data_IF_768895609910
#
_entry.id   IF_768895609910
#
_cell.length_a   1.000
_cell.length_b   1.000
_cell.length_c   1.000
_cell.angle_alpha   90.00
_cell.angle_beta   90.00
_cell.angle_gamma   90.00
#
_symmetry.space_group_name_H-M   'P 1'
#
loop_
_entity.id
_entity.type
_entity.pdbx_description
1 polymer ?
#
# COMPACT_ATOMS: atom_id res chain seq x y z
N UNK A 1 -5.45 -49.74 3.83
CA UNK A 1 -6.93 -49.11 4.41
C UNK A 1 -7.64 -48.59 5.36
N UNK A 2 -6.46 -48.70 6.94
CA UNK A 2 -7.48 -48.51 8.16
C UNK A 2 -6.72 -46.75 8.41
N UNK A 3 -5.59 -46.23 7.56
CA UNK A 3 -5.49 -45.01 7.28
C UNK A 3 -5.85 -43.94 6.88
N UNK A 4 -7.44 -44.24 5.79
CA UNK A 4 -8.35 -43.99 4.87
C UNK A 4 -8.61 -42.92 5.87
N UNK A 5 -9.32 -43.32 6.78
CA UNK A 5 -10.28 -42.64 8.01
C UNK A 5 -9.50 -41.03 8.19
N UNK A 6 -8.38 -41.44 8.74
CA UNK A 6 -7.60 -40.28 9.37
C UNK A 6 -7.04 -39.32 8.40
N UNK A 7 -6.59 -40.25 6.96
CA UNK A 7 -6.26 -38.98 6.51
C UNK A 7 -7.12 -38.04 5.77
N UNK A 8 -8.39 -38.90 5.63
CA UNK A 8 -10.03 -38.05 5.37
C UNK A 8 -9.94 -37.11 6.30
N UNK A 9 -9.92 -37.27 7.81
CA UNK A 9 -10.00 -36.11 9.43
C UNK A 9 -9.29 -35.35 9.27
N UNK A 10 -7.43 -35.72 9.24
CA UNK A 10 -6.77 -34.49 8.35
C UNK A 10 -6.70 -33.58 7.86
N UNK A 11 -6.81 -34.12 6.78
CA UNK A 11 -7.33 -32.69 5.45
C UNK A 11 -8.73 -32.27 5.66
N UNK A 12 -9.75 -32.26 6.46
CA UNK A 12 -10.84 -31.56 6.77
C UNK A 12 -9.99 -30.64 7.67
N UNK A 13 -9.51 -31.00 9.33
CA UNK A 13 -9.04 -30.40 9.97
C UNK A 13 -7.91 -29.25 9.23
N UNK A 14 -6.99 -29.67 8.17
CA UNK A 14 -6.18 -28.87 7.70
C UNK A 14 -7.05 -27.54 6.49
N UNK A 15 -7.90 -28.28 6.01
CA UNK A 15 -9.08 -27.18 5.04
C UNK A 15 -9.79 -26.43 5.65
N UNK A 16 -10.12 -26.89 7.12
CA UNK A 16 -10.98 -26.32 7.83
C UNK A 16 -10.33 -24.86 8.76
N UNK A 17 -8.62 -24.96 8.81
CA UNK A 17 -7.94 -24.42 9.47
C UNK A 17 -8.10 -23.27 8.33
N UNK A 18 -7.42 -23.50 7.21
CA UNK A 18 -7.29 -22.98 6.17
C UNK A 18 -8.51 -21.74 5.25
N UNK A 19 -9.83 -22.63 5.40
CA UNK A 19 -10.69 -22.24 5.47
C UNK A 19 -10.93 -21.02 5.89
N UNK A 20 -10.97 -21.04 7.59
CA UNK A 20 -10.86 -20.10 8.45
C UNK A 20 -10.12 -18.92 8.89
N UNK A 21 -8.70 -19.51 8.01
CA UNK A 21 -7.30 -17.86 7.79
C UNK A 21 -8.54 -17.28 6.62
N UNK A 22 -9.07 -17.83 5.48
CA UNK A 22 -9.22 -16.95 4.50
C UNK A 22 -10.70 -15.98 4.80
N UNK A 23 -11.34 -17.50 5.35
CA UNK A 23 -12.58 -16.58 6.01
C UNK A 23 -12.13 -15.05 7.10
N UNK A 24 -11.28 -15.42 7.97
CA UNK A 24 -10.67 -14.60 8.88
C UNK A 24 -10.45 -13.26 7.62
N UNK A 25 -9.38 -13.03 6.61
CA UNK A 25 -8.84 -12.26 5.81
C UNK A 25 -10.18 -11.40 4.98
N UNK A 26 -11.27 -12.54 4.85
CA UNK A 26 -12.13 -11.98 3.73
C UNK A 26 -12.89 -10.88 4.66
N UNK A 27 -13.34 -11.43 5.71
CA UNK A 27 -13.96 -10.56 6.71
C UNK A 27 -13.46 -9.53 7.29
N UNK A 28 -12.05 -9.17 7.51
CA UNK A 28 -11.19 -7.96 7.87
C UNK A 28 -11.05 -6.98 6.80
N UNK A 29 -10.58 -7.46 5.57
CA UNK A 29 -10.78 -7.03 4.46
C UNK A 29 -12.02 -6.60 3.89
N UNK A 30 -13.14 -6.94 3.40
CA UNK A 30 -14.63 -7.34 3.42
C UNK A 30 -15.03 -5.96 4.63
N UNK A 31 -15.18 -5.63 5.50
CA UNK A 31 -15.70 -4.73 6.55
C UNK A 31 -14.79 -3.43 6.15
N UNK A 32 -13.87 -3.62 5.59
CA UNK A 32 -13.04 -2.51 5.77
C UNK A 32 -13.56 -1.84 4.46
N UNK A 33 -13.92 -2.13 3.66
CA UNK A 33 -14.62 -1.60 2.23
C UNK A 33 -13.44 -0.81 1.48
N UNK A 34 -12.78 -0.46 1.71
CA UNK A 34 -11.77 0.68 1.31
C UNK A 34 -10.17 -0.01 1.72
N UNK A 35 -9.62 -1.19 0.79
CA UNK A 35 -8.23 -1.52 0.90
C UNK A 35 -8.02 -0.20 0.19
N UNK A 36 -8.01 0.75 1.32
CA UNK A 36 -7.16 2.35 0.35
C UNK A 36 -6.28 2.36 -0.08
N UNK A 37 -6.07 1.93 -1.94
CA UNK A 37 -5.34 1.98 -2.97
C UNK A 37 -4.80 3.42 -3.09
N UNK A 38 -5.22 4.12 -2.77
CA UNK A 38 -4.51 5.45 -2.64
C UNK A 38 -3.68 5.49 -1.83
N UNK A 39 -3.63 4.75 -1.11
CA UNK A 39 -2.07 4.47 0.02
C UNK A 39 -1.16 4.48 -1.06
N UNK A 40 -1.11 3.53 -2.24
CA UNK A 40 0.00 3.23 -3.06
C UNK A 40 0.14 4.66 -4.03
N UNK A 41 -0.89 5.45 -4.44
CA UNK A 41 -0.90 6.17 -5.36
C UNK A 41 -0.36 7.85 -5.02
N UNK A 42 -0.97 7.88 -3.44
CA UNK A 42 0.11 9.53 -3.00
C UNK A 42 1.37 9.09 -2.83
N UNK A 43 1.60 7.65 -2.33
CA UNK A 43 2.88 7.74 -2.70
C UNK A 43 3.69 7.74 -3.68
N UNK A 44 3.17 7.50 -5.00
CA UNK A 44 3.78 7.42 -6.17
C UNK A 44 3.68 8.98 -6.21
N UNK A 45 2.64 9.88 -6.54
CA UNK A 45 2.83 11.03 -6.59
C UNK A 45 3.78 11.83 -5.82
N UNK A 46 3.73 11.84 -4.11
CA UNK A 46 4.99 12.23 -3.44
C UNK A 46 6.24 11.91 -4.14
N UNK A 47 6.43 10.99 -4.44
CA UNK A 47 7.98 10.91 -5.49
C UNK A 47 8.33 11.62 -6.82
N UNK A 48 6.77 11.63 -7.48
CA UNK A 48 7.15 12.24 -9.16
C UNK A 48 6.63 13.91 -8.51
N UNK A 49 5.98 14.17 -7.54
CA UNK A 49 6.84 15.95 -7.05
C UNK A 49 7.60 15.93 -6.48
N UNK A 50 8.58 15.27 -6.07
CA UNK A 50 10.11 15.91 -5.64
C UNK A 50 10.68 15.50 -7.08
N UNK A 51 10.28 14.75 -7.31
CA UNK A 51 11.22 14.74 -9.59
C UNK A 51 10.82 16.22 -10.09
N UNK A 52 9.77 16.36 -9.84
CA UNK A 52 9.08 17.65 -10.53
C UNK A 52 9.53 18.59 -9.85
N UNK A 53 9.88 19.11 -8.88
CA UNK A 53 10.52 19.79 -8.28
C UNK A 53 11.79 19.78 -8.52
N UNK A 54 12.86 18.73 -8.52
CA UNK A 54 14.22 18.59 -9.28
C UNK A 54 14.01 19.17 -10.40
N UNK A 55 13.67 18.78 -11.37
CA UNK A 55 13.51 19.12 -12.88
C UNK A 55 13.43 20.60 -12.80
N UNK A 56 12.65 21.35 -12.05
CA UNK A 56 12.60 22.49 -11.73
C UNK A 56 13.70 23.73 -11.47
N UNK A 57 14.45 22.96 -10.56
CA UNK A 57 15.79 23.49 -10.25
C UNK A 57 16.49 23.95 -11.52
N UNK A 58 17.38 24.86 -11.35
CA UNK A 58 18.57 25.08 -12.22
C UNK A 58 19.78 24.16 -11.86
N UNK A 59 20.95 23.98 -13.15
CA UNK A 59 21.66 22.65 -13.24
C UNK A 59 22.37 23.59 -12.80
N UNK A 60 22.95 22.62 -11.40
CA UNK A 60 24.03 22.74 -10.62
C UNK A 60 23.91 23.32 -8.81
N UNK A 61 22.09 23.38 -8.77
CA UNK A 61 21.45 23.83 -7.14
C UNK A 61 22.49 22.68 -6.33
N UNK A 62 23.12 23.62 -5.24
CA UNK A 62 23.56 22.86 -4.43
C UNK A 62 22.47 21.57 -3.54
N UNK A 63 23.22 20.59 -3.22
CA UNK A 63 22.30 19.50 -2.74
C UNK A 63 21.77 19.85 -1.56
N UNK A 64 22.29 20.68 -0.82
CA UNK A 64 21.72 21.18 0.45
C UNK A 64 20.73 21.76 0.41
N UNK A 65 20.37 22.51 -1.23
CA UNK A 65 19.34 23.75 -1.04
C UNK A 65 18.02 22.73 -1.98
N UNK A 66 18.92 21.84 -2.72
CA UNK A 66 17.73 21.37 -3.61
C UNK A 66 17.06 19.98 -2.89
N UNK A 67 17.57 18.91 -2.02
CA UNK A 67 16.91 18.12 -1.03
C UNK A 67 16.01 19.06 -0.22
N UNK A 68 15.61 19.93 0.60
CA UNK A 68 14.25 20.74 0.67
C UNK A 68 13.63 20.90 0.13
N UNK A 69 14.21 21.76 -1.03
CA UNK A 69 12.49 21.75 -2.25
C UNK A 69 12.28 20.39 -2.74
N UNK A 70 13.25 19.32 -2.97
CA UNK A 70 12.42 18.35 -3.56
C UNK A 70 11.49 17.48 -2.41
N UNK A 71 11.81 18.07 -0.99
CA UNK A 71 10.74 16.87 -0.24
C UNK A 71 9.37 18.05 -0.04
N UNK A 72 9.84 19.29 -0.29
CA UNK A 72 8.59 20.50 0.08
C UNK A 72 7.70 20.01 -1.18
N UNK A 73 8.17 19.76 -2.59
CA UNK A 73 7.96 20.08 -3.75
C UNK A 73 7.11 17.76 -3.87
N UNK A 74 7.77 17.39 -3.11
CA UNK A 74 6.40 15.91 -2.79
C UNK A 74 5.80 16.04 -1.73
N UNK A 75 5.99 16.92 -1.04
CA UNK A 75 5.03 17.09 0.41
C UNK A 75 3.90 17.26 -0.11
N UNK A 76 3.46 18.65 -0.60
CA UNK A 76 2.81 19.56 -1.48
C UNK A 76 1.94 18.73 -2.31
N UNK A 77 2.36 17.57 -3.49
CA UNK A 77 1.80 17.09 -4.18
C UNK A 77 1.17 15.74 -3.52
N UNK A 78 1.65 14.93 -2.79
CA UNK A 78 1.29 14.11 -1.60
C UNK A 78 -0.27 14.54 -1.04
N UNK A 79 0.23 15.73 0.01
CA UNK A 79 -1.12 16.50 0.96
C UNK A 79 -2.05 16.77 0.29
N UNK A 80 -1.69 17.42 -1.25
CA UNK A 80 -3.09 17.97 -2.22
C UNK A 80 -3.72 17.06 -2.96
N UNK A 81 -3.26 15.84 -3.38
CA UNK A 81 -3.82 14.85 -3.56
C UNK A 81 -4.41 14.02 -2.68
N UNK A 82 -3.66 13.71 -1.59
CA UNK A 82 -4.26 13.03 -0.32
C UNK A 82 -5.96 13.50 -0.25
N UNK A 83 -5.64 14.88 0.45
CA UNK A 83 -6.59 15.62 0.56
C UNK A 83 -7.97 15.53 -0.09
N UNK A 84 -7.65 16.05 -1.68
CA UNK A 84 -8.73 15.80 -2.85
C UNK A 84 -9.44 14.12 -2.85
N UNK A 85 -8.71 13.20 -2.69
CA UNK A 85 -9.04 12.01 -2.51
C UNK A 85 -9.55 11.76 -1.02
N UNK A 86 -9.53 11.82 -0.56
CA UNK A 86 -10.47 12.17 1.11
C UNK A 86 -11.79 12.62 1.02
N UNK A 87 -12.31 13.80 0.32
CA UNK A 87 -13.33 14.16 -0.22
C UNK A 87 -14.27 13.09 -1.08
#
# INVERSE_FOLDING_TARGET
MHELPQQLANGLILGAMYGLIAIGYTMVYGIVQLINFAHGEIFMVGGFGALTAHLALPDGTALALALPLMVLGGVLASVTIGVAAED
#
